data_IF_901396954740
#
_entry.id   IF_901396954740
#
_cell.length_a   1.000
_cell.length_b   1.000
_cell.length_c   1.000
_cell.angle_alpha   90.00
_cell.angle_beta   90.00
_cell.angle_gamma   90.00
#
_symmetry.space_group_name_H-M   'P 1'
#
loop_
_entity.id
_entity.type
_entity.pdbx_description
1 polymer ?
#
# COMPACT_ATOMS: atom_id res chain seq x y z
N UNK A 1 -0.18 31.97 -24.18
CA UNK A 1 -0.06 30.51 -23.78
C UNK A 1 0.84 29.71 -25.32
N UNK A 2 1.91 29.29 -25.22
CA UNK A 2 2.41 28.96 -26.38
C UNK A 2 1.95 27.49 -26.64
N UNK A 3 0.91 26.96 -27.67
CA UNK A 3 0.22 26.19 -27.97
C UNK A 3 1.34 24.70 -29.32
N UNK A 4 2.23 25.14 -29.26
CA UNK A 4 3.42 24.62 -30.48
C UNK A 4 4.15 23.77 -29.46
N UNK A 5 3.94 22.80 -28.66
CA UNK A 5 4.73 21.26 -28.22
C UNK A 5 3.40 20.45 -28.59
N UNK A 6 4.50 19.39 -29.53
CA UNK A 6 4.13 18.53 -30.26
C UNK A 6 3.57 17.33 -28.99
N UNK A 7 2.31 16.87 -28.89
CA UNK A 7 2.09 15.76 -27.67
C UNK A 7 3.04 14.75 -27.95
N UNK A 8 3.41 14.44 -26.66
CA UNK A 8 4.49 13.16 -25.98
C UNK A 8 3.10 11.77 -26.08
N UNK A 9 3.35 11.01 -27.28
CA UNK A 9 2.23 9.71 -27.34
C UNK A 9 3.22 8.63 -26.76
N UNK A 10 2.12 7.99 -26.40
CA UNK A 10 2.89 6.75 -25.89
C UNK A 10 1.20 5.47 -25.58
N UNK A 11 1.41 4.03 -25.78
CA UNK A 11 0.91 3.26 -25.71
C UNK A 11 -0.52 2.80 -24.05
N UNK A 12 0.19 3.40 -23.07
CA UNK A 12 -0.04 3.51 -21.74
C UNK A 12 0.27 4.74 -21.12
N UNK A 13 -0.39 5.96 -20.32
CA UNK A 13 -0.01 6.84 -19.54
C UNK A 13 -0.41 6.28 -18.44
N UNK A 14 0.49 6.50 -17.20
CA UNK A 14 -0.15 6.02 -15.69
C UNK A 14 0.40 7.19 -15.22
N UNK A 15 -0.36 7.94 -14.16
CA UNK A 15 -0.67 8.74 -13.13
C UNK A 15 -0.56 8.07 -12.04
N UNK A 16 0.50 9.02 -11.03
CA UNK A 16 1.39 8.69 -10.13
C UNK A 16 2.91 7.67 -9.98
N UNK A 17 3.63 8.18 -9.17
CA UNK A 17 4.85 7.33 -9.36
C UNK A 17 5.12 6.76 -7.97
N UNK A 18 4.19 6.76 -7.35
CA UNK A 18 4.20 5.67 -5.97
C UNK A 18 4.29 4.14 -6.51
N UNK A 19 4.09 3.01 -5.30
CA UNK A 19 4.57 1.70 -5.68
C UNK A 19 3.43 1.40 -6.71
N UNK A 20 2.43 1.65 -6.80
CA UNK A 20 1.18 1.75 -7.83
C UNK A 20 1.48 1.70 -9.05
N UNK A 21 1.71 2.79 -9.19
CA UNK A 21 1.82 3.19 -10.58
C UNK A 21 3.61 2.65 -11.11
N UNK A 22 4.17 2.52 -10.54
CA UNK A 22 6.08 1.75 -10.71
C UNK A 22 5.72 0.61 -11.02
N UNK A 23 5.24 -0.07 -10.10
CA UNK A 23 4.82 -1.86 -10.51
C UNK A 23 4.23 -1.77 -11.71
N UNK A 24 3.06 -1.33 -11.88
CA UNK A 24 2.32 -1.79 -12.74
C UNK A 24 2.77 -1.29 -14.33
N UNK A 25 3.54 0.25 -14.03
CA UNK A 25 4.05 0.48 -15.50
C UNK A 25 5.24 -0.62 -15.94
N UNK A 26 6.58 -1.18 -14.60
CA UNK A 26 7.51 -2.15 -15.14
C UNK A 26 6.38 -3.52 -15.43
N UNK A 27 5.20 -3.68 -14.97
CA UNK A 27 4.58 -5.02 -15.52
C UNK A 27 4.03 -4.98 -17.52
N UNK A 28 3.67 -3.53 -17.11
CA UNK A 28 3.35 -3.22 -18.67
C UNK A 28 3.83 -3.08 -19.65
N UNK A 29 5.43 -2.81 -18.95
CA UNK A 29 6.62 -2.53 -20.15
C UNK A 29 7.34 -3.68 -19.86
N UNK A 30 7.55 -4.46 -19.47
CA UNK A 30 8.15 -6.40 -19.53
C UNK A 30 7.17 -6.84 -20.43
N UNK A 31 5.78 -6.66 -20.66
CA UNK A 31 4.88 -6.98 -21.48
C UNK A 31 5.18 -6.07 -23.10
N UNK A 32 5.42 -5.19 -23.56
CA UNK A 32 6.33 -4.60 -24.41
C UNK A 32 5.77 -3.30 -24.67
N UNK A 33 4.50 -2.63 -23.92
CA UNK A 33 4.48 -1.43 -24.16
C UNK A 33 5.10 -0.30 -23.96
N UNK A 34 5.06 0.65 -25.10
CA UNK A 34 5.52 2.34 -24.40
C UNK A 34 4.58 2.60 -23.29
N UNK A 35 5.10 2.92 -21.87
CA UNK A 35 4.66 3.01 -20.80
C UNK A 35 5.43 4.70 -20.46
N UNK A 36 4.76 5.64 -20.43
CA UNK A 36 5.01 6.83 -19.67
C UNK A 36 4.47 7.43 -18.54
N UNK A 37 5.08 7.69 -17.30
CA UNK A 37 4.54 7.08 -15.68
C UNK A 37 4.82 8.87 -15.05
N UNK A 38 3.66 9.42 -15.15
CA UNK A 38 3.86 10.84 -14.63
C UNK A 38 3.74 10.69 -12.96
N UNK A 39 4.27 11.47 -12.66
CA UNK A 39 4.83 11.66 -11.24
C UNK A 39 4.77 13.51 -10.90
N UNK A 40 3.64 14.08 -9.75
CA UNK A 40 3.48 15.46 -9.66
C UNK A 40 4.79 16.01 -8.74
N UNK A 41 5.35 15.25 -7.90
CA UNK A 41 6.36 15.07 -7.41
C UNK A 41 7.69 15.53 -7.79
N UNK A 42 8.61 15.89 -7.23
CA UNK A 42 10.01 15.66 -7.85
C UNK A 42 10.70 14.47 -7.77
N UNK A 43 10.09 14.05 -7.01
CA UNK A 43 10.61 12.70 -6.88
C UNK A 43 9.31 11.41 -6.98
N UNK A 44 9.59 9.82 -6.67
CA UNK A 44 8.45 8.98 -6.94
C UNK A 44 8.87 8.47 -5.59
N UNK A 45 7.29 7.85 -4.76
CA UNK A 45 7.46 7.81 -3.14
C UNK A 45 7.90 8.73 -2.28
N UNK A 46 7.75 10.31 -2.46
CA UNK A 46 7.54 11.22 -1.33
C UNK A 46 6.36 10.89 -0.73
N UNK A 47 4.79 10.78 -1.14
CA UNK A 47 4.03 10.06 -0.48
C UNK A 47 3.95 9.09 0.14
N UNK A 48 2.55 8.29 0.39
CA UNK A 48 2.26 6.87 0.88
C UNK A 48 3.60 5.52 0.94
N UNK A 49 3.55 5.77 -0.52
CA UNK A 49 4.62 5.01 -0.38
C UNK A 49 6.34 4.80 0.23
N UNK A 50 6.57 6.46 0.80
CA UNK A 50 8.01 6.56 1.24
C UNK A 50 7.04 6.48 2.68
N UNK A 51 6.51 6.19 2.67
CA UNK A 51 5.71 6.59 4.51
C UNK A 51 4.88 5.62 5.16
N UNK A 52 5.38 4.22 4.32
CA UNK A 52 4.76 3.04 5.18
C UNK A 52 6.05 2.89 6.38
N UNK A 53 5.10 1.51 7.27
CA UNK A 53 5.90 0.82 8.18
C UNK A 53 6.60 0.08 7.55
N UNK A 54 5.88 -0.74 6.29
CA UNK A 54 6.04 -1.84 5.49
C UNK A 54 6.81 -2.80 6.23
N UNK A 55 5.72 -3.84 6.46
CA UNK A 55 5.98 -5.00 6.54
C UNK A 55 5.09 -5.88 6.39
N UNK A 56 5.48 -7.24 5.45
CA UNK A 56 4.66 -8.07 5.08
C UNK A 56 4.75 -9.28 5.81
N UNK A 57 2.80 -8.92 6.21
CA UNK A 57 1.89 -10.02 6.66
C UNK A 57 1.02 -10.97 6.03
N UNK A 58 1.32 -12.00 6.03
CA UNK A 58 0.52 -12.94 5.25
C UNK A 58 -0.93 -12.72 6.01
N UNK A 59 -0.94 -13.06 7.07
CA UNK A 59 -2.46 -12.93 7.84
C UNK A 59 -3.09 -11.96 7.53
N UNK A 60 -2.70 -10.70 7.15
CA UNK A 60 -2.90 -9.15 7.27
C UNK A 60 -3.92 -9.03 6.31
N UNK A 61 -4.80 -8.07 6.69
CA UNK A 61 -6.39 -7.23 6.07
C UNK A 61 -7.54 -8.45 5.87
N UNK A 62 -8.45 -8.40 4.64
CA UNK A 62 -9.60 -9.05 4.24
C UNK A 62 -8.90 -10.60 3.71
N UNK A 63 -10.13 -11.07 2.57
CA UNK A 63 -10.00 -12.10 1.91
C UNK A 63 -8.92 -11.90 0.94
N UNK A 64 -9.35 -11.16 0.18
CA UNK A 64 -8.84 -10.49 -1.11
C UNK A 64 -7.52 -9.77 -0.87
N UNK A 65 -7.18 -9.42 -0.26
CA UNK A 65 -5.81 -8.73 0.85
C UNK A 65 -4.87 -10.22 1.10
N UNK A 66 -5.69 -10.84 1.85
CA UNK A 66 -4.86 -12.06 2.01
C UNK A 66 -4.03 -13.19 0.72
N UNK A 67 -5.51 -12.82 -0.24
CA UNK A 67 -4.82 -13.91 -1.89
C UNK A 67 -3.41 -13.00 -2.44
N UNK A 68 -4.02 -11.65 -2.46
CA UNK A 68 -3.10 -10.48 -3.12
C UNK A 68 -1.48 -10.83 -2.41
N UNK A 69 -1.59 -10.60 -0.98
CA UNK A 69 -0.05 -11.67 -0.27
C UNK A 69 0.24 -12.32 -0.38
N UNK A 70 -0.09 -13.63 -0.35
CA UNK A 70 -0.11 -15.02 -1.02
C UNK A 70 0.21 -15.21 -2.28
N UNK A 71 -0.11 -14.60 -3.46
CA UNK A 71 0.38 -13.88 -5.00
C UNK A 71 1.38 -13.16 -5.23
N UNK A 72 1.26 -12.40 -4.00
CA UNK A 72 2.87 -11.39 -4.19
C UNK A 72 3.96 -12.22 -3.23
N UNK A 73 3.66 -12.78 -2.69
CA UNK A 73 5.15 -13.63 -2.35
C UNK A 73 6.21 -13.90 -2.37
N UNK A 74 5.90 -15.20 -3.86
CA UNK A 74 6.53 -15.29 -4.64
C UNK A 74 7.72 -14.32 -4.99
N UNK A 75 7.24 -13.39 -5.55
CA UNK A 75 8.14 -12.25 -6.29
C UNK A 75 9.22 -11.37 -5.05
N UNK A 76 8.89 -11.42 -3.55
CA UNK A 76 9.53 -10.90 -2.88
C UNK A 76 10.30 -12.07 -2.30
N UNK A 77 10.43 -13.58 -2.31
CA UNK A 77 10.95 -14.41 -2.15
C UNK A 77 12.35 -14.49 -3.49
N UNK A 78 11.92 -14.45 -4.33
CA UNK A 78 12.46 -14.80 -5.82
C UNK A 78 12.21 -13.40 -6.79
N UNK A 79 12.91 -12.03 -6.48
CA UNK A 79 12.58 -11.12 -7.81
C UNK A 79 13.28 -11.53 -9.01
N UNK A 80 12.89 -11.35 -10.27
CA UNK A 80 13.51 -11.17 -11.35
C UNK A 80 15.41 -10.67 -10.82
N UNK A 81 16.22 -11.44 -12.13
CA UNK A 81 17.80 -11.33 -12.04
C UNK A 81 18.19 -9.68 -12.61
N UNK A 82 18.63 -9.34 -11.81
CA UNK A 82 18.95 -7.74 -11.78
C UNK A 82 17.99 -6.94 -11.08
N UNK A 83 16.84 -7.37 -10.50
CA UNK A 83 16.22 -6.48 -9.72
C UNK A 83 16.15 -5.89 -8.46
N UNK A 84 16.97 -6.52 -7.45
CA UNK A 84 17.51 -5.27 -6.75
C UNK A 84 18.62 -6.73 -6.47
N UNK A 85 19.73 -5.60 -5.13
CA UNK A 85 21.51 -6.02 -5.38
C UNK A 85 21.01 -6.82 -4.16
N UNK A 86 20.34 -6.91 -3.32
CA UNK A 86 19.87 -7.52 -1.81
C UNK A 86 18.53 -8.10 -1.79
N UNK A 87 18.46 -9.34 -0.77
CA UNK A 87 16.95 -9.74 -0.74
C UNK A 87 15.50 -8.36 -0.35
N UNK A 88 14.48 -8.02 -0.54
CA UNK A 88 13.66 -7.33 -0.86
C UNK A 88 12.63 -7.43 0.96
N UNK A 89 13.04 -8.65 1.55
CA UNK A 89 12.75 -9.22 2.61
C UNK A 89 13.64 -9.44 3.52
N UNK A 90 13.43 -9.01 4.59
CA UNK A 90 14.30 -9.36 6.00
C UNK A 90 13.56 -9.61 7.37
N UNK A 91 13.65 -11.02 8.25
CA UNK A 91 12.99 -11.64 8.78
C UNK A 91 12.12 -10.49 9.89
N UNK A 92 11.45 -10.18 10.91
CA UNK A 92 10.59 -9.58 11.56
C UNK A 92 9.94 -10.43 12.32
N UNK A 93 9.19 -11.26 12.46
CA UNK A 93 8.15 -11.80 12.95
C UNK A 93 6.85 -10.92 13.09
N UNK A 94 5.78 -11.37 13.45
CA UNK A 94 4.63 -10.61 14.18
C UNK A 94 4.22 -10.99 15.08
N UNK A 95 3.73 -10.05 16.40
CA UNK A 95 3.16 -10.37 17.54
C UNK A 95 1.43 -9.61 17.61
N UNK A 96 0.34 -10.52 17.70
CA UNK A 96 -0.73 -10.02 17.94
C UNK A 96 -0.82 -9.88 19.25
N UNK A 97 -1.42 -8.83 19.75
CA UNK A 97 -1.52 -8.95 21.63
C UNK A 97 -2.66 -8.60 21.57
N UNK A 98 -3.21 -9.21 23.04
CA UNK A 98 -5.27 -8.68 23.10
C UNK A 98 -5.44 -8.73 24.63
N UNK A 99 -5.56 -7.73 24.87
CA UNK A 99 -6.25 -7.51 26.09
C UNK A 99 -7.06 -8.12 26.28
N UNK A 100 -7.76 -8.10 28.11
CA UNK A 100 -9.12 -8.59 28.22
C UNK A 100 -10.53 -8.68 27.61
N UNK A 101 -10.47 -6.93 26.83
CA UNK A 101 -11.81 -6.96 26.11
C UNK A 101 -11.27 -7.32 24.43
N UNK A 102 -10.56 -7.81 24.04
CA UNK A 102 -10.18 -8.16 22.44
C UNK A 102 -9.96 -9.54 22.38
N UNK A 103 -9.61 -10.23 23.54
CA UNK A 103 -9.69 -11.29 23.77
C UNK A 103 -10.06 -12.61 22.44
N UNK A 104 -11.80 -11.92 22.56
CA UNK A 104 -12.62 -12.71 22.21
C UNK A 104 -12.37 -12.37 20.06
N UNK A 105 -11.70 -11.16 20.13
CA UNK A 105 -11.40 -10.69 18.21
C UNK A 105 -10.22 -11.53 17.63
N UNK A 106 -8.89 -11.12 18.66
CA UNK A 106 -7.67 -12.54 18.37
C UNK A 106 -8.10 -14.50 18.09
N UNK A 107 -8.95 -14.71 19.46
CA UNK A 107 -9.54 -16.18 19.27
C UNK A 107 -10.08 -16.48 17.69
N UNK A 108 -11.19 -15.40 17.45
CA UNK A 108 -11.72 -15.24 16.13
C UNK A 108 -10.61 -15.26 15.18
N UNK A 109 -9.80 -14.54 15.11
CA UNK A 109 -8.61 -14.66 14.13
C UNK A 109 -7.80 -16.02 14.31
N UNK A 110 -7.64 -16.57 15.04
CA UNK A 110 -7.07 -17.77 15.25
C UNK A 110 -7.63 -19.05 14.91
N UNK A 111 -8.82 -18.58 15.12
CA UNK A 111 -10.05 -19.90 14.84
C UNK A 111 -10.48 -20.28 13.24
N UNK A 112 -9.61 -18.57 12.69
CA UNK A 112 -10.20 -18.70 11.10
C UNK A 112 -9.41 -19.60 9.91
N UNK A 113 -9.90 -20.38 9.30
CA UNK A 113 -9.01 -21.44 8.79
C UNK A 113 -7.94 -20.75 7.68
N UNK A 114 -8.22 -19.53 7.16
CA UNK A 114 -7.49 -18.70 6.61
C UNK A 114 -5.95 -18.15 7.21
N UNK A 115 -5.97 -18.26 8.41
CA UNK A 115 -4.70 -18.13 9.04
C UNK A 115 -3.91 -19.16 9.86
N UNK A 116 -4.90 -20.48 9.30
CA UNK A 116 -4.10 -21.80 9.45
C UNK A 116 -2.80 -21.89 9.31
N UNK A 117 -1.30 -22.20 10.40
CA UNK A 117 -0.04 -22.72 10.39
C UNK A 117 0.37 -21.04 9.77
N UNK A 118 -0.44 -19.83 9.40
CA UNK A 118 0.45 -18.44 10.00
C UNK A 118 0.29 -18.17 11.30
N UNK A 119 -0.99 -17.81 11.94
CA UNK A 119 -0.86 -17.68 13.39
C UNK A 119 -0.46 -18.36 14.02
N UNK A 120 -0.04 -18.62 15.18
CA UNK A 120 0.57 -19.50 16.30
C UNK A 120 -0.11 -19.07 17.53
N UNK A 121 -1.14 -19.81 18.30
CA UNK A 121 -1.52 -19.05 19.71
C UNK A 121 -0.31 -18.94 20.89
N UNK A 122 0.16 -17.95 21.36
CA UNK A 122 1.07 -18.29 22.35
C UNK A 122 0.24 -17.71 23.78
N UNK A 123 0.77 -18.06 24.76
CA UNK A 123 0.61 -17.63 25.94
C UNK A 123 1.09 -16.05 26.42
N UNK A 124 0.82 -15.59 27.27
CA UNK A 124 1.91 -14.06 27.96
C UNK A 124 3.33 -14.35 28.35
N UNK A 125 3.64 -15.40 28.98
CA UNK A 125 4.96 -15.14 28.69
C UNK A 125 5.81 -15.47 28.08
N UNK A 126 5.24 -15.94 26.75
CA UNK A 126 6.37 -16.03 25.61
C UNK A 126 5.87 -15.01 24.83
N UNK A 127 4.38 -14.05 24.95
CA UNK A 127 4.74 -13.00 24.17
C UNK A 127 5.92 -12.10 24.74
N UNK A 128 6.06 -11.48 26.21
CA UNK A 128 7.19 -11.28 26.78
C UNK A 128 8.11 -11.29 26.68
N UNK A 129 8.57 -12.85 26.55
CA UNK A 129 9.46 -13.28 25.50
C UNK A 129 10.14 -12.55 24.56
N UNK A 130 9.15 -12.41 23.58
CA UNK A 130 9.31 -12.17 21.78
C UNK A 130 9.27 -10.00 22.39
N UNK A 131 8.52 -9.79 23.15
CA UNK A 131 8.22 -8.12 22.79
C UNK A 131 8.70 -8.18 25.04
N UNK A 132 9.82 -8.00 25.18
CA UNK A 132 9.54 -7.50 26.79
C UNK A 132 8.98 -6.11 27.33
N UNK A 133 9.03 -5.22 26.45
CA UNK A 133 8.73 -4.06 26.92
C UNK A 133 6.65 -4.02 27.42
N UNK A 134 5.97 -4.85 26.73
CA UNK A 134 4.57 -5.27 26.85
C UNK A 134 4.71 -5.24 28.26
N UNK A 135 2.96 -5.00 28.84
CA UNK A 135 2.57 -5.44 29.86
C UNK A 135 2.02 -6.21 30.10
N UNK A 136 2.00 -7.82 30.73
CA UNK A 136 0.78 -8.82 30.60
C UNK A 136 -0.23 -8.40 30.30
N UNK A 137 -0.49 -7.30 30.98
CA UNK A 137 -2.22 -7.24 31.13
C UNK A 137 -3.02 -6.70 29.42
N UNK A 138 -1.49 -6.27 28.74
CA UNK A 138 -1.79 -6.25 27.07
C UNK A 138 -1.94 -7.46 26.07
N UNK A 139 -1.48 -8.76 26.91
CA UNK A 139 -0.93 -9.69 26.03
C UNK A 139 -1.70 -11.17 26.64
N UNK A 140 -3.21 -10.68 27.36
CA UNK A 140 -3.83 -12.09 28.05
C UNK A 140 -4.18 -13.03 26.81
N UNK A 141 -4.06 -13.02 25.80
CA UNK A 141 -4.14 -14.06 24.67
C UNK A 141 -2.89 -13.53 23.49
N UNK A 142 -2.22 -14.11 22.96
CA UNK A 142 -1.15 -13.51 22.00
C UNK A 142 -1.03 -14.99 20.48
N UNK A 143 -0.96 -14.23 19.49
CA UNK A 143 -0.81 -14.96 18.65
C UNK A 143 0.62 -14.02 17.90
N UNK A 144 1.34 -15.09 17.58
CA UNK A 144 2.87 -14.58 16.51
C UNK A 144 3.00 -15.56 15.10
N UNK A 145 2.81 -14.81 14.55
CA UNK A 145 3.31 -14.90 13.03
C UNK A 145 4.67 -15.10 12.64
N UNK A 146 5.62 -16.06 12.62
CA UNK A 146 7.10 -16.03 12.08
C UNK A 146 7.58 -15.72 11.00
N UNK A 147 6.33 -15.83 9.37
CA UNK A 147 7.26 -15.76 8.20
C UNK A 147 7.04 -13.89 8.13
N UNK A 148 6.49 -13.11 8.87
CA UNK A 148 6.20 -11.57 8.64
C UNK A 148 7.69 -11.34 8.45
N UNK A 149 8.06 -10.00 7.81
CA UNK A 149 9.33 -9.79 7.59
C UNK A 149 9.13 -8.31 6.77
N UNK A 150 10.29 -7.39 7.14
CA UNK A 150 10.25 -5.98 6.91
C UNK A 150 10.45 -6.03 4.80
N UNK A 151 9.67 -5.05 4.40
CA UNK A 151 10.03 -5.06 3.05
C UNK A 151 11.28 -3.59 2.98
N UNK A 152 11.92 -3.59 2.06
CA UNK A 152 13.11 -2.55 1.73
C UNK A 152 11.81 -2.52 0.18
N UNK A 153 11.06 -1.10 0.89
CA UNK A 153 10.63 -0.56 0.28
C UNK A 153 11.58 0.71 -0.64
N UNK A 154 12.41 0.98 -0.75
CA UNK A 154 13.22 1.44 -1.59
C UNK A 154 13.82 0.80 -2.43
N UNK A 155 14.34 -0.20 -2.55
CA UNK A 155 14.66 -1.38 -3.15
C UNK A 155 13.88 -2.00 -3.84
N UNK A 156 12.73 -1.79 -3.68
CA UNK A 156 11.48 -2.35 -4.34
C UNK A 156 10.87 -1.37 -5.36
N UNK A 157 10.56 -0.05 -4.73
CA UNK A 157 10.16 1.09 -6.05
C UNK A 157 11.25 0.97 -6.93
N UNK A 158 12.22 1.51 -6.70
CA UNK A 158 13.62 1.82 -7.52
C UNK A 158 13.87 0.29 -8.34
N UNK A 159 13.83 -0.69 -7.58
CA UNK A 159 13.32 -2.17 -9.01
C UNK A 159 12.17 -2.18 -9.81
N UNK A 160 11.39 -1.65 -9.55
CA UNK A 160 10.46 -1.13 -10.35
C UNK A 160 10.48 -0.34 -11.31
N UNK A 161 11.17 0.94 -11.03
CA UNK A 161 11.67 2.38 -11.95
C UNK A 161 12.60 1.75 -12.63
N UNK A 162 13.21 1.08 -12.60
CA UNK A 162 14.36 0.45 -13.15
C UNK A 162 14.37 -0.60 -14.48
N UNK A 163 13.24 -1.53 -13.79
CA UNK A 163 12.49 -2.14 -14.76
C UNK A 163 11.60 -1.34 -16.06
N UNK A 164 10.99 -0.24 -15.84
CA UNK A 164 10.36 0.63 -16.63
C UNK A 164 11.35 1.41 -17.24
N UNK A 165 12.25 1.77 -17.25
CA UNK A 165 13.34 2.19 -17.91
C UNK A 165 14.21 0.97 -18.49
N UNK A 166 14.57 0.03 -18.29
CA UNK A 166 15.00 -1.19 -18.90
C UNK A 166 13.91 -1.41 -20.41
N UNK A 167 12.83 -1.85 -20.00
CA UNK A 167 11.43 -1.50 -20.65
C UNK A 167 11.40 -0.42 -22.02
N UNK A 168 12.12 0.66 -21.81
CA UNK A 168 12.29 1.89 -22.88
C UNK A 168 11.26 2.93 -22.53
N UNK A 169 10.07 2.59 -21.43
CA UNK A 169 9.48 3.02 -20.76
C UNK A 169 10.14 4.74 -20.22
N UNK A 170 9.29 5.68 -19.30
CA UNK A 170 9.78 6.63 -19.32
C UNK A 170 9.04 7.27 -18.27
N UNK A 171 10.02 7.75 -16.97
CA UNK A 171 9.21 8.42 -16.25
C UNK A 171 9.53 10.13 -15.84
N UNK A 172 8.31 10.46 -15.81
CA UNK A 172 8.19 11.99 -15.66
C UNK A 172 7.90 12.70 -14.35
N UNK A 173 8.93 13.07 -13.77
CA UNK A 173 8.82 13.99 -12.59
C UNK A 173 8.02 15.34 -12.89
N UNK A 174 7.53 16.22 -11.83
CA UNK A 174 7.10 17.53 -11.76
C UNK A 174 6.20 17.74 -12.65
N UNK A 175 5.27 16.42 -12.84
CA UNK A 175 4.15 16.41 -13.91
C UNK A 175 2.97 16.39 -13.36
N UNK A 176 2.26 17.60 -12.55
CA UNK A 176 1.00 17.56 -11.94
C UNK A 176 0.33 17.80 -13.54
N UNK A 177 -0.71 16.58 -13.53
CA UNK A 177 -1.58 16.34 -14.29
C UNK A 177 -2.91 17.55 -13.66
N UNK A 178 -3.22 18.50 -14.73
CA UNK A 178 -4.12 20.12 -14.77
C UNK A 178 -5.59 19.64 -14.84
N UNK A 179 -5.65 18.51 -15.93
CA UNK A 179 -6.85 18.31 -17.03
C UNK A 179 -6.59 17.14 -18.01
N UNK A 180 -7.43 16.30 -18.39
CA UNK A 180 -7.52 15.75 -19.48
C UNK A 180 -8.78 15.58 -20.32
N UNK A 181 -8.86 15.35 -21.73
CA UNK A 181 -10.18 15.34 -22.52
C UNK A 181 -9.65 13.71 -23.39
N UNK A 182 -10.68 13.06 -23.76
CA UNK A 182 -10.76 12.29 -24.51
C UNK A 182 -11.11 12.45 -26.08
N UNK A 183 -10.13 12.21 -26.99
CA UNK A 183 -10.02 13.10 -28.31
C UNK A 183 -10.24 11.70 -29.17
N UNK A 184 -11.17 11.70 -30.31
CA UNK A 184 -11.02 10.10 -30.96
C UNK A 184 -11.07 8.96 -29.91
N UNK A 185 -9.69 8.60 -30.07
CA UNK A 185 -9.51 6.88 -29.79
C UNK A 185 -7.87 7.25 -28.49
N UNK A 186 -7.69 8.71 -28.15
CA UNK A 186 -6.91 8.86 -27.36
C UNK A 186 -7.27 9.65 -26.55
N UNK A 187 -6.76 9.64 -25.47
CA UNK A 187 -6.51 10.96 -23.97
C UNK A 187 -5.64 12.04 -24.63
N UNK A 188 -6.06 13.18 -24.47
CA UNK A 188 -4.51 14.12 -23.90
C UNK A 188 -5.17 14.88 -22.70
N UNK A 189 -3.99 14.02 -22.17
CA UNK A 189 -3.72 14.76 -20.73
C UNK A 189 -2.51 15.95 -20.47
N UNK A 190 -3.15 17.23 -19.82
CA UNK A 190 -2.68 18.44 -19.53
C UNK A 190 -1.74 18.12 -18.42
N UNK A 191 -0.89 18.87 -18.51
CA UNK A 191 0.26 18.67 -17.40
C UNK A 191 0.86 20.22 -17.57
N UNK A 192 1.56 21.18 -15.97
CA UNK A 192 2.42 21.80 -16.17
C UNK A 192 3.48 21.67 -17.30
N UNK A 193 4.07 20.41 -17.31
CA UNK A 193 5.25 20.33 -18.18
C UNK A 193 5.14 19.78 -20.00
N UNK A 194 3.82 19.64 -20.27
CA UNK A 194 3.42 19.63 -21.52
C UNK A 194 2.25 19.00 -21.46
N UNK A 195 1.40 18.08 -22.93
CA UNK A 195 0.71 17.25 -23.30
C UNK A 195 1.39 16.28 -23.51
N UNK A 196 0.33 15.27 -22.92
CA UNK A 196 0.95 13.76 -23.41
C UNK A 196 -0.19 13.00 -23.94
N UNK A 197 -0.56 12.17 -24.61
CA UNK A 197 -1.36 11.31 -25.27
C UNK A 197 -1.29 9.76 -25.17
N UNK A 198 -2.10 9.32 -24.89
CA UNK A 198 -2.36 7.16 -24.86
C UNK A 198 -3.97 7.15 -24.85
N UNK A 199 -4.02 5.93 -25.35
CA UNK A 199 -5.33 5.28 -25.47
C UNK A 199 -5.59 4.86 -24.52
N UNK A 200 -4.97 4.56 -23.37
CA UNK A 200 -5.35 3.93 -22.25
C UNK A 200 -4.13 4.89 -21.26
N UNK A 201 -5.33 5.03 -19.96
CA UNK A 201 -5.02 6.02 -18.55
C UNK A 201 -4.93 4.60 -17.67
N UNK A 202 -3.92 4.28 -16.63
CA UNK A 202 -3.96 4.22 -15.83
C UNK A 202 -4.09 4.92 -14.20
N UNK A 203 -4.78 4.71 -13.63
CA UNK A 203 -5.05 5.88 -12.71
C UNK A 203 -4.61 5.39 -10.96
N UNK A 204 -3.00 5.49 -10.90
CA UNK A 204 -2.84 5.12 -9.61
C UNK A 204 -2.05 6.13 -8.73
N UNK A 205 -3.24 7.25 -8.53
CA UNK A 205 -2.45 8.55 -7.99
C UNK A 205 -2.99 8.44 -6.58
N UNK A 206 -3.10 7.58 -5.88
CA UNK A 206 -3.15 6.81 -4.54
C UNK A 206 -4.67 8.12 -3.93
N UNK A 207 -4.11 8.38 -2.51
CA UNK A 207 -5.35 9.29 -2.34
C UNK A 207 -5.79 10.50 -3.52
N UNK A 208 -5.17 10.83 -4.39
CA UNK A 208 -5.89 11.77 -5.81
C UNK A 208 -7.08 11.26 -6.49
N UNK A 209 -6.53 9.37 -6.55
CA UNK A 209 -7.29 8.88 -7.72
C UNK A 209 -8.43 9.34 -7.66
N UNK A 210 -9.72 9.73 -7.01
CA UNK A 210 -10.87 10.39 -7.29
C UNK A 210 -10.97 11.34 -7.70
N UNK A 211 -9.93 12.74 -7.39
CA UNK A 211 -9.32 14.04 -8.04
C UNK A 211 -9.38 14.06 -9.33
N UNK A 212 -8.23 12.64 -10.04
CA UNK A 212 -8.07 12.31 -11.50
C UNK A 212 -8.95 12.07 -12.37
N UNK A 213 -10.20 11.16 -11.74
CA UNK A 213 -10.67 10.48 -12.41
C UNK A 213 -11.78 11.81 -12.74
N UNK A 214 -12.14 12.72 -11.48
CA UNK A 214 -12.82 14.11 -11.78
C UNK A 214 -12.41 14.68 -13.06
N UNK A 215 -11.13 14.95 -13.59
CA UNK A 215 -10.65 15.26 -14.19
C UNK A 215 -10.79 14.51 -15.92
N UNK A 216 -11.29 13.21 -15.31
CA UNK A 216 -11.59 12.50 -16.53
C UNK A 216 -12.66 12.54 -17.05
N UNK A 217 -13.74 12.96 -15.86
CA UNK A 217 -15.41 12.76 -16.02
C UNK A 217 -16.04 11.30 -15.45
N UNK A 218 -15.09 10.84 -15.09
CA UNK A 218 -15.55 9.21 -14.96
C UNK A 218 -16.19 9.48 -12.83
N UNK A 219 -17.03 8.74 -13.02
CA UNK A 219 -17.78 8.77 -11.43
C UNK A 219 -16.70 8.20 -10.57
N UNK A 220 -16.95 8.82 -9.33
CA UNK A 220 -16.08 8.51 -8.38
C UNK A 220 -16.45 7.14 -7.48
N UNK A 221 -15.12 6.28 -6.89
CA UNK A 221 -14.84 5.14 -6.19
C UNK A 221 -15.27 5.04 -5.00
N UNK A 222 -15.67 6.48 -4.72
CA UNK A 222 -16.05 7.34 -2.65
C UNK A 222 -14.31 6.67 -1.95
N UNK A 223 -13.26 6.95 -2.81
CA UNK A 223 -12.45 7.01 -2.05
C UNK A 223 -12.04 7.75 -0.93
N UNK A 224 -11.49 7.01 -0.04
CA UNK A 224 -11.65 7.95 1.33
C UNK A 224 -9.93 7.85 1.86
N UNK A 225 -9.14 8.99 1.53
CA UNK A 225 -7.98 8.38 2.17
C UNK A 225 -7.76 9.31 3.70
N UNK A 226 -7.65 8.23 4.61
CA UNK A 226 -7.44 8.36 5.76
C UNK A 226 -5.93 8.47 6.68
N UNK A 227 -5.69 9.62 7.80
CA UNK A 227 -4.24 9.83 8.17
C UNK A 227 -3.47 8.73 8.91
N UNK A 228 -2.56 8.16 8.47
CA UNK A 228 -1.93 7.36 9.78
C UNK A 228 -0.30 8.02 10.28
N UNK A 229 -0.67 7.92 11.46
CA UNK A 229 0.52 8.65 11.90
C UNK A 229 1.85 7.98 12.60
N UNK A 230 2.69 8.14 12.33
CA UNK A 230 4.07 7.07 13.13
C UNK A 230 5.29 8.49 13.56
N UNK A 231 5.85 7.79 14.81
CA UNK A 231 6.48 8.53 15.55
C UNK A 231 7.71 7.52 15.56
N UNK A 232 8.95 7.99 15.97
CA UNK A 232 10.23 7.20 16.26
C UNK A 232 10.89 7.78 17.81
N UNK A 233 11.49 6.92 18.54
CA UNK A 233 12.16 7.37 19.74
C UNK A 233 12.91 6.19 20.05
N UNK A 234 14.11 6.64 20.39
CA UNK A 234 14.88 6.12 21.04
C UNK A 234 14.86 5.30 22.27
N UNK A 235 14.37 3.98 22.85
CA UNK A 235 13.65 2.96 23.70
C UNK A 235 14.76 3.10 24.78
N UNK A 236 16.04 3.51 24.99
CA UNK A 236 17.27 3.33 25.65
C UNK A 236 17.40 1.76 25.59
N UNK A 237 17.12 0.99 24.83
CA UNK A 237 17.36 -0.73 24.87
C UNK A 237 17.74 -1.34 23.68
N UNK A 238 18.26 -2.44 23.57
CA UNK A 238 18.57 -2.98 22.76
C UNK A 238 16.79 -3.95 22.19
N UNK A 239 16.19 -3.39 20.67
CA UNK A 239 15.49 -3.44 20.14
C UNK A 239 15.11 -4.41 18.68
N UNK A 240 16.57 -4.69 18.68
CA UNK A 240 16.83 -5.36 17.09
C UNK A 240 16.12 -6.45 16.63
N UNK A 241 16.03 -7.71 17.86
CA UNK A 241 14.89 -8.60 17.69
C UNK A 241 14.15 -8.72 17.94
N UNK A 242 13.07 -7.43 18.39
CA UNK A 242 11.65 -7.19 18.51
C UNK A 242 10.83 -7.47 17.43
N UNK A 243 9.39 -8.50 17.42
CA UNK A 243 8.63 -8.50 15.94
C UNK A 243 7.83 -7.14 16.21
N UNK A 244 7.14 -6.84 14.82
CA UNK A 244 6.15 -6.18 14.74
C UNK A 244 4.83 -6.68 15.71
N UNK A 245 5.01 -5.34 16.97
CA UNK A 245 4.06 -5.72 18.17
C UNK A 245 2.55 -5.02 17.61
N UNK A 246 1.66 -5.36 17.56
CA UNK A 246 0.15 -4.74 17.25
C UNK A 246 -0.83 -5.58 17.99
N UNK A 247 -1.81 -4.58 18.66
CA UNK A 247 -2.92 -4.64 19.08
C UNK A 247 -3.88 -5.21 18.48
N UNK A 248 -4.26 -6.57 19.03
CA UNK A 248 -5.77 -6.88 18.11
C UNK A 248 -6.67 -6.22 17.80
N UNK A 249 -7.19 -5.21 18.14
CA UNK A 249 -8.06 -3.88 17.66
C UNK A 249 -7.09 -3.36 16.96
N UNK A 250 -6.00 -3.33 16.30
CA UNK A 250 -5.23 -2.30 15.92
C UNK A 250 -5.18 -0.82 16.01
N UNK A 251 -5.20 -0.77 17.44
CA UNK A 251 -5.07 0.62 17.72
C UNK A 251 -4.17 1.28 18.68
N UNK A 252 -3.01 0.22 18.23
CA UNK A 252 -1.40 0.42 18.17
C UNK A 252 -0.69 -0.61 17.72
N UNK A 253 0.49 0.13 17.01
CA UNK A 253 1.82 -0.76 16.81
C UNK A 253 2.93 -0.10 17.55
N UNK A 254 4.16 -1.16 17.65
CA UNK A 254 5.40 -0.65 17.54
C UNK A 254 6.12 -1.62 16.92
N UNK A 255 7.48 -1.32 16.33
CA UNK A 255 8.27 -2.14 15.78
C UNK A 255 9.93 -1.13 15.55
N UNK A 256 11.04 -2.10 15.71
CA UNK A 256 11.91 -1.36 15.35
C UNK A 256 12.81 -1.19 13.92
N UNK A 257 13.24 0.02 13.57
CA UNK A 257 13.05 1.19 12.85
C UNK A 257 14.43 1.66 12.98
N UNK A 258 15.15 1.67 12.10
CA UNK A 258 16.68 2.56 11.66
C UNK A 258 16.94 2.67 12.96
N UNK A 259 17.20 1.79 14.11
CA UNK A 259 17.91 1.60 15.31
C UNK A 259 16.98 2.23 16.00
N UNK A 260 16.09 3.10 16.17
CA UNK A 260 15.13 3.54 16.75
C UNK A 260 13.75 2.71 16.81
N UNK A 261 13.14 2.95 17.73
CA UNK A 261 11.70 2.07 17.88
C UNK A 261 10.65 2.94 17.08
N UNK A 262 9.83 2.70 16.13
CA UNK A 262 8.56 3.19 15.62
C UNK A 262 7.81 2.91 16.61
N UNK A 263 6.55 3.72 16.53
CA UNK A 263 5.25 3.58 17.46
C UNK A 263 3.94 4.03 16.49
N UNK A 264 3.25 3.66 16.61
CA UNK A 264 1.68 4.36 16.08
C UNK A 264 0.44 4.15 16.69
N UNK A 265 -0.64 5.36 16.75
CA UNK A 265 -1.97 5.26 17.74
C UNK A 265 -2.52 4.07 16.53
N UNK A 266 -2.15 4.07 15.06
CA UNK A 266 -3.12 2.85 14.44
C UNK A 266 -3.95 3.88 13.75
N UNK A 267 -4.48 5.70 13.59
CA UNK A 267 -5.04 6.20 13.71
C UNK A 267 -5.64 5.91 12.26
N UNK A 268 -6.77 5.90 11.95
CA UNK A 268 -7.59 5.66 10.46
C UNK A 268 -8.53 7.16 10.09
N UNK A 269 -7.66 8.57 10.67
CA UNK A 269 -8.66 9.36 10.91
C UNK A 269 -8.51 10.05 9.22
N UNK A 270 -10.35 10.08 8.68
CA UNK A 270 -10.40 10.33 7.65
C UNK A 270 -9.91 12.17 7.06
N UNK A 271 -9.21 12.44 5.53
CA UNK A 271 -8.53 13.44 5.50
C UNK A 271 -8.73 13.56 4.09
N UNK A 272 -8.91 14.78 3.54
CA UNK A 272 -8.74 14.82 2.05
C UNK A 272 -7.47 14.94 1.18
N UNK A 273 -6.75 14.50 0.27
CA UNK A 273 -5.65 14.12 -0.17
C UNK A 273 -4.78 15.68 -0.24
N UNK A 274 -3.60 15.51 0.73
CA UNK A 274 -2.91 16.43 0.30
C UNK A 274 -1.10 15.52 1.13
N UNK A 275 -0.68 16.58 1.02
CA UNK A 275 0.82 16.02 1.97
C UNK A 275 0.65 16.31 3.26
N UNK A 276 -0.06 15.16 4.08
CA UNK A 276 -0.11 14.78 5.50
C UNK A 276 0.71 15.01 6.72
N UNK A 277 0.27 15.35 7.42
CA UNK A 277 1.24 16.20 8.52
C UNK A 277 0.61 15.58 10.07
N UNK A 278 1.28 14.85 10.87
CA UNK A 278 0.58 14.29 11.98
C UNK A 278 0.12 15.46 12.57
N UNK A 279 -1.02 14.69 13.27
CA UNK A 279 -1.62 16.04 13.94
C UNK A 279 -1.16 15.64 15.53
N UNK A 280 -1.06 17.03 16.12
CA UNK A 280 -0.66 16.65 17.88
C UNK A 280 -1.14 15.82 18.66
N UNK A 281 -2.41 15.69 18.52
CA UNK A 281 -3.31 14.86 19.22
C UNK A 281 -3.55 13.63 19.27
N UNK A 282 -2.86 13.12 18.18
CA UNK A 282 -2.54 12.01 17.63
C UNK A 282 -1.34 11.82 17.90
N UNK A 283 -0.16 12.30 17.82
CA UNK A 283 0.73 12.04 18.71
C UNK A 283 0.89 11.71 19.93
N UNK A 284 -0.05 13.05 20.56
CA UNK A 284 -0.52 12.46 22.53
C UNK A 284 -0.96 11.16 22.62
N UNK A 285 -2.25 11.16 21.37
CA UNK A 285 -3.18 9.48 22.13
C UNK A 285 -1.34 8.39 21.48
N UNK A 286 -1.16 8.37 20.78
CA UNK A 286 0.16 7.50 20.36
C UNK A 286 0.52 7.06 21.69
N UNK A 287 1.26 8.27 21.89
CA UNK A 287 2.08 7.93 23.08
C UNK A 287 1.57 7.47 24.52
N UNK A 288 0.33 8.03 24.72
CA UNK A 288 -0.50 7.48 26.00
C UNK A 288 -0.74 6.18 25.81
N UNK A 289 -1.05 5.90 24.35
CA UNK A 289 -1.93 3.96 23.95
C UNK A 289 -0.25 3.14 24.27
N UNK A 290 0.81 3.61 23.87
CA UNK A 290 2.00 2.67 24.36
C UNK A 290 2.87 2.87 25.95
N UNK A 291 2.63 4.10 26.43
CA UNK A 291 2.79 3.93 27.60
C UNK A 291 1.82 3.22 28.48
N UNK A 292 0.25 3.24 28.05
CA UNK A 292 -0.68 2.11 28.64
C UNK A 292 -0.65 0.97 28.92
N UNK A 293 0.12 0.32 27.56
CA UNK A 293 0.14 -0.77 27.11
C UNK A 293 1.84 -1.89 27.37
N UNK A 294 2.90 -0.59 27.47
CA UNK A 294 3.92 -0.63 27.31
C UNK A 294 4.64 -0.24 28.92
N UNK A 295 5.95 -0.86 29.19
CA UNK A 295 7.27 -0.38 30.11
C UNK A 295 7.85 1.05 29.48
N UNK A 296 8.05 1.06 28.15
CA UNK A 296 8.37 2.18 27.53
C UNK A 296 8.21 3.95 28.08
N UNK A 297 8.98 4.63 27.94
CA UNK A 297 9.03 5.53 28.19
C UNK A 297 9.56 6.86 27.35
N UNK A 298 8.12 7.33 26.61
CA UNK A 298 8.50 7.94 26.01
C UNK A 298 8.56 9.67 25.72
N UNK A 299 9.80 10.02 26.14
CA UNK A 299 9.93 11.29 26.85
C UNK A 299 10.87 12.41 25.73
N UNK A 300 11.07 11.89 24.71
CA UNK A 300 11.65 12.93 23.30
C UNK A 300 11.58 11.91 22.09
N UNK A 301 10.64 11.87 21.27
CA UNK A 301 10.73 11.81 19.47
C UNK A 301 12.09 12.42 18.62
N UNK A 302 12.42 11.58 18.39
CA UNK A 302 13.54 11.51 17.40
C UNK A 302 12.61 12.11 15.44
N UNK A 303 11.48 11.50 15.22
CA UNK A 303 11.04 11.97 14.16
C UNK A 303 9.17 12.02 14.15
N UNK A 304 8.86 12.49 13.38
CA UNK A 304 7.15 12.29 13.39
C UNK A 304 6.88 12.64 12.24
N UNK A 305 5.72 11.50 11.16
CA UNK A 305 5.45 11.42 9.90
C UNK A 305 4.10 10.99 9.66
N UNK A 306 3.34 11.23 8.85
CA UNK A 306 2.17 11.38 8.69
C UNK A 306 1.90 10.38 7.06
N UNK A 307 1.23 9.33 6.56
CA UNK A 307 0.61 9.15 5.10
C UNK A 307 -0.71 8.78 5.59
N UNK A 308 -1.25 8.86 4.19
CA UNK A 308 -2.74 8.52 3.46
C UNK A 308 -2.75 7.58 3.19
N UNK A 309 -3.33 6.40 4.10
CA UNK A 309 -3.95 4.99 3.56
C UNK A 309 -5.76 5.17 2.57
N UNK A 310 -5.47 4.82 1.60
CA UNK A 310 -7.18 5.06 1.15
C UNK A 310 -7.93 4.01 0.64
N UNK A 311 -9.19 4.17 0.94
CA UNK A 311 -9.62 2.83 1.31
C UNK A 311 -11.42 3.03 0.37
N UNK A 312 -11.61 2.49 -0.32
CA UNK A 312 -13.18 2.50 -0.10
C UNK A 312 -14.13 1.38 0.38
N UNK A 313 -15.23 1.49 0.59
CA UNK A 313 -16.25 0.67 2.09
C UNK A 313 -15.66 -0.28 1.92
N UNK A 314 -15.33 -1.81 1.19
CA UNK A 314 -15.01 -3.02 1.32
C UNK A 314 -13.11 -3.16 1.73
N UNK A 315 -12.78 -2.36 2.07
CA UNK A 315 -11.37 -2.15 2.20
C UNK A 315 -10.44 -2.63 1.19
N UNK A 316 -10.72 -3.41 0.55
CA UNK A 316 -10.30 -4.18 -0.83
C UNK A 316 -9.87 -3.28 -2.29
N UNK A 317 -8.78 -3.09 -3.10
CA UNK A 317 -8.10 -2.52 -3.74
C UNK A 317 -8.98 -2.08 -5.18
N UNK A 318 -9.09 -1.74 -5.88
CA UNK A 318 -10.07 -1.47 -6.80
C UNK A 318 -8.90 -1.43 -8.29
N UNK A 319 -8.67 -2.06 -9.34
CA UNK A 319 -8.42 -2.54 -10.07
C UNK A 319 -9.20 -2.85 -11.26
N UNK A 320 -9.01 -2.07 -12.59
CA UNK A 320 -10.20 -2.48 -13.47
C UNK A 320 -10.91 -1.35 -14.61
N UNK A 321 -11.30 -1.55 -15.59
CA UNK A 321 -11.07 -0.36 -16.33
C UNK A 321 -12.82 0.45 -15.90
N UNK A 322 -12.77 1.33 -16.02
CA UNK A 322 -13.81 2.62 -15.72
C UNK A 322 -15.37 1.75 -16.19
N UNK A 323 -16.70 1.55 -15.77
CA UNK A 323 -17.49 1.34 -16.41
C UNK A 323 -17.74 2.56 -17.76
N UNK A 324 -18.36 3.37 -17.28
CA UNK A 324 -18.72 4.76 -18.23
C UNK A 324 -17.62 5.77 -19.27
N UNK A 325 -15.81 5.04 -18.46
CA UNK A 325 -15.26 5.99 -19.50
C UNK A 325 -14.21 5.15 -20.48
N UNK A 326 -14.42 5.22 -21.25
CA UNK A 326 -13.34 3.91 -22.20
C UNK A 326 -12.13 4.26 -22.29
N UNK A 327 -11.04 3.32 -22.01
CA UNK A 327 -9.52 3.64 -22.05
C UNK A 327 -9.18 4.15 -20.63
N UNK A 328 -10.32 4.25 -19.64
CA UNK A 328 -9.76 4.72 -18.21
C UNK A 328 -9.08 3.85 -17.05
N UNK A 329 -8.53 3.09 -16.38
CA UNK A 329 -8.38 2.03 -15.63
C UNK A 329 -8.09 2.59 -14.25
N UNK A 330 -8.52 1.91 -13.37
CA UNK A 330 -8.62 2.31 -11.84
C UNK A 330 -7.28 1.80 -11.31
N UNK A 331 -5.96 2.08 -10.71
CA UNK A 331 -5.89 1.09 -9.80
C UNK A 331 -5.33 1.83 -8.35
N UNK A 332 -6.45 1.72 -7.68
CA UNK A 332 -6.29 2.60 -6.43
C UNK A 332 -6.86 2.11 -5.23
N UNK A 333 -7.33 2.26 -4.32
CA UNK A 333 -7.53 1.93 -3.10
C UNK A 333 -6.79 0.71 -2.40
N UNK A 334 -5.61 1.14 -2.43
CA UNK A 334 -4.51 0.19 -2.20
C UNK A 334 -4.54 0.14 -0.45
N UNK A 335 -5.23 1.07 0.16
CA UNK A 335 -5.54 1.15 2.18
C UNK A 335 -3.90 0.83 2.45
N UNK A 336 -3.87 0.24 3.70
CA UNK A 336 -2.41 -0.31 4.39
C UNK A 336 -1.37 -1.36 3.68
N UNK A 337 -2.07 -1.42 2.69
CA UNK A 337 -1.34 -2.64 1.98
C UNK A 337 -0.57 -3.14 0.70
N UNK A 338 -0.49 -1.64 0.51
CA UNK A 338 0.16 -1.22 -1.37
C UNK A 338 1.58 -1.54 -1.65
N UNK A 339 2.59 -1.63 -0.72
CA UNK A 339 3.73 -2.54 -0.39
C UNK A 339 3.53 -3.90 -0.73
N UNK A 340 3.07 -5.03 0.13
CA UNK A 340 2.78 -6.21 -0.03
C UNK A 340 2.20 -6.47 -1.01
N UNK A 341 1.06 -6.09 -1.23
CA UNK A 341 0.02 -6.07 -2.38
C UNK A 341 0.36 -5.98 -3.99
N UNK A 342 1.71 -4.72 -4.17
CA UNK A 342 2.15 -4.72 -5.12
C UNK A 342 2.25 -5.43 -6.81
N UNK A 343 3.24 -6.68 -6.30
CA UNK A 343 3.50 -7.38 -7.38
C UNK A 343 2.30 -8.08 -8.03
N UNK A 344 1.36 -8.69 -6.97
CA UNK A 344 0.11 -9.04 -7.58
C UNK A 344 -0.82 -8.57 -8.39
N UNK A 345 -1.01 -7.31 -8.05
CA UNK A 345 -1.66 -6.09 -8.52
C UNK A 345 -1.38 -5.48 -9.86
N UNK A 346 0.56 -5.23 -9.67
CA UNK A 346 0.70 -4.99 -11.09
C UNK A 346 0.70 -5.87 -12.21
N UNK A 347 0.39 -7.41 -11.94
CA UNK A 347 0.60 -8.75 -12.62
C UNK A 347 -0.77 -8.11 -13.39
N UNK A 348 -2.34 -8.24 -12.36
CA UNK A 348 -2.95 -8.30 -12.54
C UNK A 348 -3.25 -7.08 -13.47
N UNK A 349 -3.32 -5.85 -13.17
CA UNK A 349 -3.04 -4.73 -14.03
C UNK A 349 -2.99 -4.97 -15.60
N UNK A 350 -1.60 -5.75 -15.31
CA UNK A 350 -1.35 -5.97 -17.10
C UNK A 350 -1.85 -6.77 -17.62
N UNK A 351 -2.42 -7.84 -16.63
CA UNK A 351 -2.98 -8.83 -18.23
C UNK A 351 -4.45 -8.21 -17.70
N UNK A 352 -5.22 -7.74 -17.54
CA UNK A 352 -6.46 -7.14 -17.85
C UNK A 352 -6.46 -5.67 -18.58
N UNK A 353 -5.22 -5.11 -19.09
CA UNK A 353 -5.08 -3.92 -19.45
C UNK A 353 -5.08 -4.63 -21.29
N UNK A 354 -4.02 -5.67 -21.20
CA UNK A 354 -3.51 -5.99 -22.48
C UNK A 354 -4.63 -6.92 -23.09
N UNK A 355 -4.64 -7.86 -22.47
CA UNK A 355 -5.57 -9.38 -22.67
C UNK A 355 -6.92 -10.00 -22.06
N UNK A 356 -6.99 -8.42 -21.67
CA UNK A 356 -8.69 -8.43 -20.43
C UNK A 356 -8.56 -9.48 -19.62
N UNK A 357 -7.64 -10.58 -19.32
CA UNK A 357 -7.97 -11.55 -18.85
C UNK A 357 -6.89 -12.01 -17.53
N UNK A 358 -7.40 -12.15 -16.72
CA UNK A 358 -6.14 -12.18 -14.99
C UNK A 358 -5.25 -13.80 -15.59
N UNK A 359 -3.78 -13.31 -15.20
CA UNK A 359 -2.90 -14.28 -15.63
C UNK A 359 -2.88 -15.56 -14.57
N UNK A 360 -2.97 -16.78 -15.08
CA UNK A 360 -3.28 -17.89 -14.77
C UNK A 360 -2.46 -18.17 -13.01
N UNK A 361 -1.61 -17.72 -13.28
CA UNK A 361 -0.30 -17.71 -11.97
C UNK A 361 -1.61 -17.02 -10.86
N UNK A 362 -2.41 -15.91 -10.67
CA UNK A 362 -3.04 -15.16 -10.44
C UNK A 362 -4.08 -16.14 -10.03
N UNK A 363 -5.02 -16.88 -10.81
CA UNK A 363 -6.42 -17.30 -10.46
C UNK A 363 -6.02 -18.76 -9.67
N UNK A 364 -4.85 -18.97 -9.43
CA UNK A 364 -4.26 -20.39 -9.05
C UNK A 364 -4.44 -20.20 -7.39
N UNK A 365 -3.64 -18.73 -7.28
CA UNK A 365 -3.94 -18.23 -5.79
C UNK A 365 -5.62 -17.65 -5.12
N UNK A 366 -6.46 -18.28 -6.53
CA UNK A 366 -7.72 -17.27 -6.00
C UNK A 366 -8.50 -16.32 -5.82
N UNK A 367 -7.72 -15.54 -6.60
CA UNK A 367 -7.56 -14.21 -7.41
C UNK A 367 -8.78 -13.93 -8.50
N UNK A 368 -9.96 -13.50 -8.06
CA UNK A 368 -11.24 -13.19 -9.37
C UNK A 368 -11.21 -11.19 -9.13
N UNK A 369 -11.63 -11.72 -10.72
CA UNK A 369 -11.19 -9.78 -11.18
C UNK A 369 -12.57 -9.62 -10.38
N UNK A 370 -13.96 -9.99 -10.00
CA UNK A 370 -15.08 -9.30 -9.71
C UNK A 370 -14.15 -8.43 -8.22
N UNK A 371 -14.03 -8.87 -7.62
CA UNK A 371 -13.18 -8.44 -6.52
C UNK A 371 -12.79 -7.49 -6.66
N UNK A 372 -11.94 -6.81 -7.59
CA UNK A 372 -11.31 -5.56 -7.98
C UNK A 372 -12.04 -5.08 -8.94
N UNK A 373 -12.99 -5.28 -9.50
CA UNK A 373 -13.85 -4.55 -10.24
C UNK A 373 -14.35 -3.45 -9.45
N UNK A 374 -14.24 -2.00 -10.36
CA UNK A 374 -14.80 -0.78 -10.03
C UNK A 374 -16.56 -1.08 -9.66
N UNK A 375 -16.93 -1.43 -11.02
CA UNK A 375 -18.31 -2.20 -10.90
C UNK A 375 -19.31 -2.54 -9.86
N UNK A 376 -18.15 -3.32 -8.61
CA UNK A 376 -18.86 -3.93 -7.80
C UNK A 376 -19.11 -3.12 -6.25
N UNK A 377 -18.40 -1.87 -6.45
CA UNK A 377 -19.05 -0.50 -5.69
C UNK A 377 -20.18 0.07 -5.83
N UNK A 378 -20.71 0.00 -7.10
CA UNK A 378 -22.08 0.47 -7.28
C UNK A 378 -23.34 -0.23 -7.14
N UNK A 379 -22.78 -1.85 -6.98
CA UNK A 379 -24.22 -2.35 -6.09
C UNK A 379 -24.46 -2.41 -4.36
N UNK A 380 -23.34 -1.59 -4.13
CA UNK A 380 -23.59 -1.02 -2.43
C UNK A 380 -24.45 0.22 -2.47
N UNK A 381 -24.50 0.81 -3.16
CA UNK A 381 -25.05 2.39 -3.04
C UNK A 381 -26.75 2.30 -3.50
N UNK A 382 -26.89 0.73 -3.99
CA UNK A 382 -28.49 0.48 -4.71
C UNK A 382 -29.43 0.05 -3.64
N UNK A 383 -29.90 1.00 -2.42
CA UNK A 383 -30.77 0.82 -1.47
C UNK A 383 -31.32 1.54 -0.72
#
# INVERSE_FOLDING_TARGET
MDMSETPRGCDILIIGGGIAGASSAAALGAAGAYVILLEMEPQPGYHTTGRSAATFVSSYGNDTIRVLNAASRPFFDAPPEGFADFPLLSPRGALFAADEAHVADLQAALDDPANAGLLESIDTQAALAYSPALKPESAILAAYEADAADIDVNALLQGYLRQLQSAGGRLVTSARVDGMLRRASAWQVETNVGIFTAPTIVNAAGAWADEIAALAGTASIGLVPKRRTALTFDPGVDISKWPLTISADENWYFRPEGGDLLISPADETPQPPNDAQPDEMDVAVCIDRIQNHTTLNVERLVSKRAGLRSFVFDKSPVAGFADDVDGFFWLAGQGGYGIQTAPALAAFAAGMIRDGVIAPTLQDFGLNAEVLAPGRLCAAFGD
#
